data_IF_041625184108
#
_entry.id   IF_041625184108
#
_cell.length_a   1.000
_cell.length_b   1.000
_cell.length_c   1.000
_cell.angle_alpha   90.00
_cell.angle_beta   90.00
_cell.angle_gamma   90.00
#
_symmetry.space_group_name_H-M   'P 1'
#
loop_
_entity.id
_entity.type
_entity.pdbx_description
1 polymer ?
#
# COMPACT_ATOMS: atom_id res chain seq x y z
N UNK A 1 -12.18 -0.74 6.96
CA UNK A 1 -10.83 -1.49 6.88
C UNK A 1 -11.14 -1.85 8.39
N UNK A 2 -10.67 -3.05 8.83
CA UNK A 2 -10.65 -3.50 10.43
C UNK A 2 -10.09 -2.47 11.36
N UNK A 3 -10.49 -2.86 12.71
CA UNK A 3 -10.05 -1.61 13.59
C UNK A 3 -8.59 -1.97 14.07
N UNK A 4 -8.28 -3.80 13.93
CA UNK A 4 -7.26 -4.82 14.37
C UNK A 4 -5.88 -3.93 13.89
N UNK A 5 -4.91 -4.03 15.06
CA UNK A 5 -3.97 -3.21 14.85
C UNK A 5 -3.01 -4.50 14.19
N UNK A 6 -2.41 -4.14 12.74
CA UNK A 6 -0.92 -4.78 12.03
C UNK A 6 0.40 -4.42 12.53
N UNK A 7 0.99 -5.52 13.02
CA UNK A 7 2.49 -5.16 13.05
C UNK A 7 3.13 -5.96 11.55
N UNK A 8 3.95 -4.68 11.10
CA UNK A 8 4.62 -4.85 9.85
C UNK A 8 6.37 -4.58 9.98
N UNK A 9 6.88 -6.03 9.46
CA UNK A 9 8.51 -5.72 9.93
C UNK A 9 8.94 -4.83 8.55
N UNK A 10 9.33 -3.24 8.83
CA UNK A 10 9.60 -2.18 8.22
C UNK A 10 11.98 -2.47 8.62
N UNK A 11 12.34 -2.18 7.48
CA UNK A 11 13.75 -2.08 8.37
C UNK A 11 14.01 -0.63 8.39
N UNK A 12 14.84 -0.20 9.44
CA UNK A 12 15.10 0.92 9.60
C UNK A 12 14.73 2.14 8.62
N UNK A 13 15.33 1.93 7.32
CA UNK A 13 15.17 2.74 6.26
C UNK A 13 13.82 2.64 6.06
N UNK A 14 13.40 1.85 5.93
CA UNK A 14 11.93 2.28 5.25
C UNK A 14 10.76 2.70 6.18
N UNK A 15 11.02 2.68 7.51
CA UNK A 15 10.78 3.15 8.38
C UNK A 15 10.63 4.63 8.51
N UNK A 16 12.42 5.08 8.07
CA UNK A 16 12.53 7.00 7.97
C UNK A 16 11.86 7.02 7.13
N UNK A 17 11.73 6.97 5.83
CA UNK A 17 11.04 6.91 4.48
C UNK A 17 9.58 7.06 4.47
N UNK A 18 8.83 6.27 5.53
CA UNK A 18 7.53 6.26 5.65
C UNK A 18 7.09 7.47 6.68
N UNK A 19 8.38 7.70 7.82
CA UNK A 19 7.84 8.96 8.69
C UNK A 19 7.67 10.44 8.56
N UNK A 20 8.93 10.46 7.33
CA UNK A 20 9.24 11.50 6.32
C UNK A 20 8.13 11.87 5.66
N UNK A 21 7.58 10.83 4.73
CA UNK A 21 5.94 10.78 3.89
C UNK A 21 5.01 10.88 5.01
N UNK A 22 4.69 10.63 6.08
CA UNK A 22 3.73 11.00 7.05
C UNK A 22 3.83 12.41 7.39
N UNK A 23 4.70 12.88 7.68
CA UNK A 23 5.52 14.41 8.12
C UNK A 23 4.64 15.02 6.72
N UNK A 24 5.75 15.26 5.83
CA UNK A 24 5.36 16.03 4.52
C UNK A 24 3.82 16.40 4.26
N UNK A 25 2.86 15.16 4.62
CA UNK A 25 1.37 15.30 4.46
C UNK A 25 0.41 15.87 5.02
N UNK A 26 1.56 15.99 6.65
CA UNK A 26 0.76 15.93 7.52
C UNK A 26 -0.65 15.21 8.25
N UNK A 27 0.20 14.06 7.96
CA UNK A 27 -1.02 12.63 8.43
C UNK A 27 -0.19 11.51 9.22
N UNK A 28 -0.85 10.85 10.42
CA UNK A 28 -0.13 9.75 10.28
C UNK A 28 0.12 8.33 10.13
N UNK A 29 1.23 8.36 10.85
CA UNK A 29 2.33 6.79 10.28
C UNK A 29 1.49 5.83 9.78
N UNK A 30 0.33 5.68 10.52
CA UNK A 30 -0.89 4.04 10.56
C UNK A 30 -1.57 4.64 9.06
N UNK A 31 -1.93 5.88 9.09
CA UNK A 31 -2.96 6.68 7.66
C UNK A 31 -1.72 6.15 6.31
N UNK A 32 -1.03 6.85 6.96
CA UNK A 32 -0.30 6.37 5.48
C UNK A 32 0.78 5.27 5.23
N UNK A 33 0.97 4.26 5.96
CA UNK A 33 0.99 3.14 6.15
C UNK A 33 -0.20 2.21 4.64
N UNK A 34 -1.45 2.25 5.64
CA UNK A 34 -2.30 1.70 5.02
C UNK A 34 -2.83 2.47 3.74
N UNK A 35 -2.51 3.40 3.38
CA UNK A 35 -2.80 3.78 2.05
C UNK A 35 -1.27 3.09 1.36
N UNK A 36 -0.35 3.06 1.54
CA UNK A 36 0.55 2.81 0.57
C UNK A 36 0.08 1.19 0.58
N UNK A 37 -0.02 0.21 1.37
CA UNK A 37 -0.75 -1.14 1.15
C UNK A 37 -1.73 -0.84 0.15
N UNK A 38 -2.68 0.02 0.72
CA UNK A 38 -4.06 -0.09 -0.26
C UNK A 38 -3.29 0.09 -2.02
N UNK A 39 -2.72 1.12 -2.48
CA UNK A 39 -1.68 1.43 -3.62
C UNK A 39 -1.47 -0.08 -3.99
N UNK A 40 -0.17 -0.27 -3.50
CA UNK A 40 0.28 -1.91 -4.01
C UNK A 40 -0.41 -3.02 -3.93
N UNK A 41 -1.54 -3.43 -3.17
CA UNK A 41 -2.65 -4.44 -3.29
C UNK A 41 -3.50 -3.59 -4.65
N UNK A 42 -3.95 -2.86 -4.91
CA UNK A 42 -4.39 -2.93 -6.65
C UNK A 42 -3.45 -2.89 -7.21
N UNK A 43 -2.13 -2.44 -7.42
CA UNK A 43 -1.07 -2.59 -8.18
C UNK A 43 -1.21 -4.07 -8.98
N UNK A 44 -0.97 -4.69 -7.69
CA UNK A 44 -0.71 -5.95 -7.74
C UNK A 44 -1.72 -6.75 -8.39
N UNK A 45 -3.02 -6.59 -7.82
CA UNK A 45 -4.08 -6.95 -8.64
C UNK A 45 -4.52 -7.16 -10.26
N UNK A 46 -4.12 -5.48 -10.55
CA UNK A 46 -4.15 -5.27 -11.72
C UNK A 46 -2.94 -5.78 -12.37
N UNK A 47 -1.77 -6.30 -12.17
CA UNK A 47 -0.61 -7.35 -12.83
C UNK A 47 -1.00 -8.91 -12.80
N UNK A 48 -1.71 -9.60 -11.33
CA UNK A 48 -2.22 -10.68 -11.52
C UNK A 48 -3.76 -11.28 -12.31
N UNK A 49 -4.48 -9.85 -12.38
CA UNK A 49 -6.05 -10.26 -13.60
C UNK A 49 -5.05 -10.59 -15.12
N UNK A 50 -5.52 -12.13 -15.05
CA UNK A 50 -5.19 -12.42 -16.78
C UNK A 50 -6.33 -11.14 -17.26
N UNK A 51 -5.38 -10.80 -18.09
CA UNK A 51 -5.50 -10.39 -19.28
C UNK A 51 -6.58 -11.73 -20.52
N UNK A 52 -8.07 -11.44 -19.68
CA UNK A 52 -8.14 -12.40 -20.61
C UNK A 52 -9.19 -11.10 -21.57
N UNK A 53 -8.54 -11.12 -22.71
CA UNK A 53 -8.83 -10.31 -23.81
C UNK A 53 -9.29 -11.30 -24.54
N UNK A 54 -10.97 -10.90 -24.27
CA UNK A 54 -12.13 -11.65 -25.02
C UNK A 54 -11.88 -11.90 -26.15
N UNK A 55 -11.55 -12.89 -26.71
CA UNK A 55 -11.73 -12.73 -28.53
C UNK A 55 -13.03 -12.97 -28.75
N UNK A 56 -12.74 -11.71 -29.72
CA UNK A 56 -13.85 -11.25 -30.29
C UNK A 56 -14.52 -11.51 -31.60
N UNK A 57 -15.03 -11.92 -32.21
CA UNK A 57 -15.12 -12.51 -33.61
C UNK A 57 -14.94 -11.57 -34.60
#
# INVERSE_FOLDING_TARGET
MSDKPVYVGLTPVERGELEQLAAQRNRSISSMARELIRLGASHLRAIAAPRSRSARP
#
